data_IF_736764380992
#
_entry.id   IF_736764380992
#
_cell.length_a   1.000
_cell.length_b   1.000
_cell.length_c   1.000
_cell.angle_alpha   90.00
_cell.angle_beta   90.00
_cell.angle_gamma   90.00
#
_symmetry.space_group_name_H-M   'P 1'
#
loop_
_entity.id
_entity.type
_entity.pdbx_description
1 polymer ?
#
# COMPACT_ATOMS: atom_id res chain seq x y z
N UNK A 1 -2.29 12.27 30.44
CA UNK A 1 -2.98 11.94 29.64
C UNK A 1 -2.33 11.78 28.11
N UNK A 2 -1.60 10.88 27.47
CA UNK A 2 -0.94 11.19 26.19
C UNK A 2 -2.38 11.06 25.07
N UNK A 3 -2.21 12.14 24.31
CA UNK A 3 -3.59 12.16 23.19
C UNK A 3 -3.07 11.11 22.58
N UNK A 4 -4.24 10.02 22.12
CA UNK A 4 -4.15 9.40 21.21
C UNK A 4 -3.40 9.58 19.85
N UNK A 5 -2.90 9.02 19.21
CA UNK A 5 -2.28 9.12 17.73
C UNK A 5 -3.56 9.19 16.57
N UNK A 6 -2.89 9.31 15.81
CA UNK A 6 -3.77 9.15 14.13
C UNK A 6 -2.65 9.27 12.99
N UNK A 7 -2.67 8.06 12.21
CA UNK A 7 -1.79 8.23 10.85
C UNK A 7 -2.14 8.59 10.41
N UNK A 8 -2.42 9.68 9.27
CA UNK A 8 -2.70 10.22 8.16
C UNK A 8 -1.78 9.76 6.68
N UNK A 9 -3.00 9.96 6.04
CA UNK A 9 -2.28 8.74 4.48
C UNK A 9 -2.94 10.21 3.85
N UNK A 10 -1.68 10.79 2.91
CA UNK A 10 -1.62 11.73 2.27
C UNK A 10 -1.99 11.12 0.99
N UNK A 11 -2.64 11.89 -0.03
CA UNK A 11 -2.85 11.54 -1.69
C UNK A 11 -2.70 12.87 -2.16
N UNK A 12 -2.03 12.99 -3.59
CA UNK A 12 -2.12 14.44 -4.36
C UNK A 12 -3.25 14.11 -5.42
N UNK A 13 -4.61 13.68 -5.30
CA UNK A 13 -5.34 13.38 -5.98
C UNK A 13 -6.07 14.77 -6.71
N UNK A 14 -5.51 15.40 -6.61
CA UNK A 14 -5.68 16.95 -7.73
C UNK A 14 -4.32 17.39 -8.25
N UNK A 15 -4.50 17.25 -9.29
CA UNK A 15 -3.47 16.94 -10.62
C UNK A 15 -2.97 18.77 -10.77
N UNK A 16 -3.48 19.41 -9.64
CA UNK A 16 -3.01 21.10 -10.35
C UNK A 16 -2.80 20.96 -8.92
N UNK A 17 -1.80 22.08 -8.97
CA UNK A 17 -1.12 22.95 -7.69
C UNK A 17 -1.99 23.84 -6.37
N UNK A 18 -2.82 24.34 -7.29
CA UNK A 18 -3.94 25.01 -6.22
C UNK A 18 -4.64 24.19 -5.37
N UNK A 19 -5.19 22.63 -6.18
CA UNK A 19 -6.15 22.59 -5.68
C UNK A 19 -5.03 21.06 -4.82
N UNK A 20 -4.07 20.86 -4.47
CA UNK A 20 -2.68 20.51 -3.76
C UNK A 20 -2.52 21.41 -2.34
N UNK A 21 -2.31 22.55 -2.75
CA UNK A 21 -2.06 23.63 -1.79
C UNK A 21 -3.68 23.45 -0.54
N UNK A 22 -5.03 23.63 -1.60
CA UNK A 22 -6.62 23.85 -0.75
C UNK A 22 -6.02 22.50 -0.11
N UNK A 23 -5.91 21.79 -0.33
CA UNK A 23 -6.30 20.28 0.59
C UNK A 23 -5.10 20.08 1.54
N UNK A 24 -3.48 20.61 1.42
CA UNK A 24 -2.47 21.02 2.36
C UNK A 24 -3.47 21.45 3.75
N UNK A 25 -3.30 22.77 2.97
CA UNK A 25 -4.32 24.00 4.06
C UNK A 25 -5.24 23.63 4.96
N UNK A 26 -5.82 22.69 4.39
CA UNK A 26 -7.09 22.11 4.98
C UNK A 26 -7.01 20.98 5.86
N UNK A 27 -5.82 20.36 5.79
CA UNK A 27 -5.27 19.17 6.60
C UNK A 27 -4.56 19.97 7.83
N UNK A 28 -3.68 20.90 7.42
CA UNK A 28 -2.78 21.92 8.79
C UNK A 28 -4.00 22.23 9.24
N UNK A 29 -5.23 23.11 8.55
CA UNK A 29 -6.63 23.67 10.07
C UNK A 29 -7.44 22.87 10.64
N UNK A 30 -7.13 21.12 10.15
CA UNK A 30 -7.69 20.13 10.89
C UNK A 30 -6.66 19.76 12.24
N UNK A 31 -5.18 20.04 11.84
CA UNK A 31 -4.09 19.60 12.50
C UNK A 31 -4.29 20.52 13.65
N UNK A 32 -4.48 21.68 13.48
CA UNK A 32 -4.73 23.04 14.47
C UNK A 32 -5.58 22.77 15.34
N UNK A 33 -6.69 22.78 14.61
CA UNK A 33 -8.46 23.03 15.73
C UNK A 33 -8.33 21.57 16.55
N UNK A 34 -7.52 20.40 16.38
CA UNK A 34 -7.60 19.31 17.09
C UNK A 34 -6.89 19.25 17.71
N UNK A 35 -5.73 19.91 18.19
CA UNK A 35 -4.42 20.21 18.92
C UNK A 35 -3.27 18.78 19.23
N UNK A 36 -3.50 17.95 18.03
CA UNK A 36 -3.12 16.74 17.48
C UNK A 36 -2.34 16.65 16.36
N UNK A 37 -0.71 17.04 16.83
CA UNK A 37 -0.02 16.71 15.65
C UNK A 37 -0.08 15.45 15.04
N UNK A 38 0.72 15.31 13.36
CA UNK A 38 0.87 14.54 12.59
C UNK A 38 2.43 13.78 12.96
N UNK A 39 2.22 12.36 13.54
CA UNK A 39 3.36 11.76 14.02
C UNK A 39 4.16 11.05 12.87
N UNK A 40 3.20 10.61 11.54
CA UNK A 40 3.77 9.25 10.86
C UNK A 40 2.87 10.52 8.80
N UNK A 41 3.97 10.29 8.86
CA UNK A 41 2.84 10.56 6.69
C UNK A 41 3.16 9.60 6.11
N UNK A 42 2.28 9.16 5.52
CA UNK A 42 2.28 8.17 4.54
C UNK A 42 2.05 8.69 3.12
N UNK A 43 2.94 8.52 2.16
CA UNK A 43 2.44 9.06 0.58
C UNK A 43 2.38 8.19 -0.03
N UNK A 44 0.87 8.03 -1.01
CA UNK A 44 0.43 6.64 -1.75
C UNK A 44 0.59 7.30 -3.17
N UNK A 45 2.20 7.63 -3.36
CA UNK A 45 2.74 8.18 -5.05
C UNK A 45 1.70 8.85 -5.81
N UNK A 46 2.34 9.45 -6.90
CA UNK A 46 1.84 9.82 -7.26
C UNK A 46 1.98 11.57 -6.90
N UNK A 47 3.41 11.98 -6.49
CA UNK A 47 3.54 13.26 -6.07
C UNK A 47 4.11 14.13 -6.97
N UNK A 48 4.63 13.79 -7.99
CA UNK A 48 5.43 14.92 -8.77
C UNK A 48 4.72 14.89 -10.39
N UNK A 49 3.96 14.94 -10.51
CA UNK A 49 3.03 15.12 -12.15
C UNK A 49 3.50 16.14 -12.63
N UNK A 50 4.05 15.85 -13.76
CA UNK A 50 3.29 14.60 -14.83
C UNK A 50 4.54 13.87 -15.32
N UNK A 51 5.35 13.73 -15.36
CA UNK A 51 6.78 12.95 -15.41
C UNK A 51 7.24 12.29 -14.14
N UNK A 52 7.34 13.38 -13.10
CA UNK A 52 8.42 13.11 -11.69
C UNK A 52 9.72 13.49 -11.82
N UNK A 53 9.70 14.33 -12.74
CA UNK A 53 11.41 15.34 -12.19
C UNK A 53 11.57 15.92 -11.66
N UNK A 54 12.97 16.64 -11.06
CA UNK A 54 13.34 16.68 -9.78
C UNK A 54 13.00 17.94 -9.73
N UNK A 55 12.55 18.75 -10.89
CA UNK A 55 12.09 20.56 -10.63
C UNK A 55 10.52 19.94 -10.96
N UNK A 56 9.80 19.28 -10.72
CA UNK A 56 8.69 18.95 -10.59
C UNK A 56 8.52 18.36 -8.85
N UNK A 57 8.87 17.47 -8.43
CA UNK A 57 9.45 17.35 -7.23
C UNK A 57 9.25 18.72 -5.78
N UNK A 58 10.52 19.51 -6.71
CA UNK A 58 10.66 20.67 -6.31
C UNK A 58 9.22 21.61 -6.24
N UNK A 59 8.48 21.90 -7.25
CA UNK A 59 7.93 22.93 -7.08
C UNK A 59 6.32 22.70 -7.19
N UNK A 60 6.32 21.39 -6.85
CA UNK A 60 4.56 20.24 -7.20
C UNK A 60 4.43 19.45 -5.18
N UNK A 61 5.88 19.04 -5.07
CA UNK A 61 5.79 18.35 -3.71
C UNK A 61 6.42 19.16 -2.56
N UNK A 62 7.82 19.23 -2.69
CA UNK A 62 8.80 19.74 -1.59
C UNK A 62 8.41 21.53 -1.36
N UNK A 63 7.87 22.02 -1.93
CA UNK A 63 7.42 23.51 -1.78
C UNK A 63 5.86 23.73 -1.36
N UNK A 64 5.08 22.73 -1.51
CA UNK A 64 3.93 22.76 -0.90
C UNK A 64 3.54 22.30 0.25
N UNK A 65 4.24 21.18 0.46
CA UNK A 65 4.02 20.08 1.81
C UNK A 65 5.90 20.74 2.83
N UNK A 66 6.33 21.76 2.23
CA UNK A 66 7.90 22.33 2.95
C UNK A 66 7.97 22.56 4.49
N UNK A 67 6.65 22.96 5.16
CA UNK A 67 6.27 22.92 6.91
C UNK A 67 6.25 21.66 7.15
N UNK A 68 5.63 20.58 6.36
CA UNK A 68 5.20 19.09 6.94
C UNK A 68 6.71 18.17 6.93
N UNK A 69 7.02 18.70 5.73
CA UNK A 69 8.21 17.86 5.25
C UNK A 69 9.42 17.90 5.77
N UNK A 70 9.50 19.00 6.07
CA UNK A 70 11.01 19.56 7.20
C UNK A 70 10.56 19.13 8.75
N UNK A 71 9.39 18.80 9.31
CA UNK A 71 8.78 18.14 10.70
C UNK A 71 8.29 16.94 10.74
N UNK A 72 7.99 16.25 10.02
CA UNK A 72 7.65 14.88 10.22
C UNK A 72 8.45 14.10 8.57
N UNK A 73 8.52 12.54 9.00
CA UNK A 73 9.06 11.97 8.53
C UNK A 73 8.08 11.20 7.32
N UNK A 74 8.15 11.55 5.99
CA UNK A 74 7.24 11.11 4.65
C UNK A 74 7.95 9.90 4.42
N UNK A 75 7.12 8.69 4.23
CA UNK A 75 7.37 7.35 3.96
C UNK A 75 6.52 7.15 2.07
N UNK A 76 7.52 7.22 1.23
CA UNK A 76 6.70 7.44 0.12
C UNK A 76 6.71 6.25 -0.87
N UNK A 77 5.69 5.83 -1.43
CA UNK A 77 5.40 5.12 -2.44
C UNK A 77 5.60 5.48 -4.18
N UNK A 78 6.34 4.82 -4.48
CA UNK A 78 6.59 4.62 -6.48
C UNK A 78 5.28 4.57 -6.96
N UNK A 79 5.60 5.25 -7.79
CA UNK A 79 4.33 5.51 -9.23
C UNK A 79 4.56 5.87 -10.36
N UNK A 80 4.15 5.19 -11.25
CA UNK A 80 4.16 5.56 -13.13
C UNK A 80 3.93 7.16 -13.34
N UNK A 81 3.83 7.74 -12.35
CA UNK A 81 4.60 9.40 -12.29
C UNK A 81 5.74 9.78 -12.34
N UNK A 82 5.94 9.20 -11.26
CA UNK A 82 7.28 9.23 -10.99
C UNK A 82 8.39 8.35 -11.39
N UNK A 83 7.91 6.78 -11.90
CA UNK A 83 8.74 5.81 -12.86
C UNK A 83 8.61 6.36 -13.97
N UNK A 84 7.84 7.37 -14.75
CA UNK A 84 8.63 7.84 -16.27
C UNK A 84 9.98 7.83 -16.34
N UNK A 85 10.42 8.77 -15.10
CA UNK A 85 11.92 9.51 -15.36
C UNK A 85 12.82 8.51 -14.01
N UNK A 86 12.01 8.27 -13.25
CA UNK A 86 12.82 7.11 -12.22
C UNK A 86 12.31 5.36 -12.27
N UNK A 87 13.76 4.92 -12.15
CA UNK A 87 13.40 2.94 -12.07
C UNK A 87 14.12 2.31 -11.07
N UNK A 88 13.00 1.28 -10.96
CA UNK A 88 13.65 0.67 -9.59
C UNK A 88 14.04 -0.13 -9.34
N UNK A 89 14.47 -1.25 -10.85
CA UNK A 89 15.26 -2.19 -10.99
C UNK A 89 17.21 -1.40 -10.22
N UNK A 90 16.85 -0.16 -10.82
CA UNK A 90 18.32 0.41 -10.38
C UNK A 90 18.60 1.20 -9.48
N UNK A 91 17.47 1.86 -8.55
CA UNK A 91 17.01 2.88 -7.69
C UNK A 91 17.30 4.06 -8.11
N UNK A 92 17.02 4.24 -9.13
CA UNK A 92 17.81 5.80 -10.31
C UNK A 92 16.44 6.91 -10.46
N UNK A 93 16.91 8.20 -10.82
CA UNK A 93 16.36 9.10 -10.90
C UNK A 93 15.36 9.87 -9.72
N UNK A 94 14.95 10.87 -10.19
CA UNK A 94 14.01 11.64 -8.90
C UNK A 94 13.64 11.60 -8.25
N UNK A 95 13.24 10.59 -8.45
CA UNK A 95 12.39 9.89 -7.00
C UNK A 95 13.47 9.30 -5.81
N UNK A 96 14.12 8.42 -6.55
CA UNK A 96 15.48 7.96 -5.04
C UNK A 96 16.45 9.22 -5.24
N UNK A 97 16.82 10.24 -6.11
CA UNK A 97 17.14 11.16 -5.33
C UNK A 97 16.62 11.87 -4.26
N UNK A 98 14.87 12.30 -4.44
CA UNK A 98 14.26 12.66 -3.67
C UNK A 98 14.02 12.07 -2.54
N UNK A 99 14.09 10.37 -1.98
CA UNK A 99 13.99 10.17 -0.58
C UNK A 99 14.89 9.22 -0.52
N UNK A 100 15.38 9.12 0.68
CA UNK A 100 16.20 7.92 1.37
C UNK A 100 15.71 6.90 1.78
N UNK A 101 15.64 5.74 1.32
CA UNK A 101 14.92 4.40 1.83
C UNK A 101 15.21 3.41 2.62
N UNK A 102 15.31 2.67 3.58
CA UNK A 102 15.85 2.05 4.46
C UNK A 102 16.50 0.47 3.55
N UNK A 103 17.05 1.10 2.72
CA UNK A 103 17.44 -0.34 1.94
C UNK A 103 18.21 -1.30 2.86
N UNK A 104 19.15 -1.05 3.79
CA UNK A 104 19.75 -1.94 5.02
C UNK A 104 18.88 -2.34 5.98
N UNK A 105 17.82 -1.97 6.38
CA UNK A 105 16.70 -2.68 7.15
C UNK A 105 17.08 -1.38 8.25
N UNK A 106 17.29 0.01 8.00
CA UNK A 106 17.77 1.04 9.21
C UNK A 106 16.69 1.38 9.67
N UNK A 107 15.42 1.16 9.42
CA UNK A 107 14.40 1.78 10.05
C UNK A 107 13.20 0.12 10.69
N UNK A 108 13.80 -0.51 10.62
CA UNK A 108 13.44 -2.30 11.07
C UNK A 108 13.33 -3.03 10.23
N UNK A 109 12.69 -4.10 10.24
CA UNK A 109 12.37 -5.34 8.92
C UNK A 109 13.82 -5.85 8.44
N UNK A 110 13.77 -6.73 7.69
CA UNK A 110 14.89 -7.61 7.11
C UNK A 110 15.09 -6.53 5.76
N UNK A 111 16.48 -6.51 5.97
CA UNK A 111 16.69 -5.67 4.85
C UNK A 111 16.96 -5.72 3.10
N UNK A 112 16.03 -5.06 2.47
CA UNK A 112 15.76 -5.43 1.18
C UNK A 112 17.11 -5.79 0.28
N UNK A 113 18.19 -4.69 0.20
CA UNK A 113 19.13 -4.56 -0.08
C UNK A 113 18.67 -3.33 -1.25
N UNK A 114 17.95 -2.71 -1.57
CA UNK A 114 16.89 -1.97 -2.43
C UNK A 114 15.87 -1.24 -1.87
N UNK A 115 16.26 0.10 -2.64
CA UNK A 115 15.05 1.23 -1.93
C UNK A 115 13.37 0.97 -2.64
N UNK A 116 13.06 0.33 -3.56
CA UNK A 116 11.51 0.22 -4.10
C UNK A 116 10.87 -0.30 -3.20
N UNK A 117 11.11 -1.13 -2.93
CA UNK A 117 10.20 -2.37 -1.94
C UNK A 117 11.17 -2.09 -0.32
N UNK A 118 10.40 -1.61 0.86
CA UNK A 118 10.74 -1.71 2.18
C UNK A 118 10.18 -1.78 3.08
N UNK A 119 10.32 -1.81 4.52
CA UNK A 119 9.52 -1.61 6.04
C UNK A 119 10.17 -0.74 6.92
N UNK A 120 9.14 -0.71 7.80
CA UNK A 120 9.74 0.37 8.88
C UNK A 120 9.04 0.24 10.19
N UNK A 121 9.09 0.20 11.42
CA UNK A 121 8.37 0.37 12.47
C UNK A 121 8.15 1.49 13.08
N UNK A 122 7.02 1.59 13.48
CA UNK A 122 6.42 2.71 14.34
C UNK A 122 6.01 2.44 15.51
N UNK A 123 6.35 2.54 16.51
CA UNK A 123 5.72 2.37 17.29
C UNK A 123 5.13 0.60 17.57
N UNK A 124 4.51 0.35 18.15
CA UNK A 124 3.91 -0.83 18.22
C UNK A 124 3.04 -1.51 16.09
N UNK A 125 3.74 -0.73 15.37
CA UNK A 125 2.76 -0.96 14.10
C UNK A 125 3.95 -1.09 13.09
N UNK A 126 4.20 -2.56 12.29
CA UNK A 126 5.14 -2.44 11.11
C UNK A 126 4.59 -2.39 10.14
N UNK A 127 5.23 -1.76 9.12
CA UNK A 127 4.79 -1.03 8.26
C UNK A 127 5.37 -1.66 6.95
N UNK A 128 4.88 -1.71 6.25
CA UNK A 128 5.56 -2.52 4.70
C UNK A 128 4.75 -2.13 3.68
N UNK A 129 5.92 -1.41 2.55
CA UNK A 129 5.59 -1.01 1.18
C UNK A 129 6.30 -1.91 0.02
N UNK A 130 5.87 -2.13 -0.37
CA UNK A 130 5.85 -2.95 -2.03
C UNK A 130 5.47 -2.71 -2.85
N UNK A 131 7.08 -2.34 -4.05
CA UNK A 131 6.77 -1.83 -5.06
C UNK A 131 5.38 -2.25 -5.99
N UNK A 132 5.03 -1.34 -6.57
CA UNK A 132 3.29 -1.84 -6.80
C UNK A 132 3.49 -1.25 -8.90
N UNK A 133 4.80 -0.93 -9.08
CA UNK A 133 4.82 -0.35 -10.75
C UNK A 133 5.80 -0.91 -11.38
N UNK A 134 6.68 -0.92 -11.38
CA UNK A 134 7.93 -1.77 -12.27
C UNK A 134 8.81 -2.68 -12.03
N UNK A 135 8.78 -2.78 -10.75
CA UNK A 135 9.30 -4.66 -10.21
C UNK A 135 8.43 -5.86 -10.65
N UNK A 136 9.16 -6.59 -10.77
CA UNK A 136 8.50 -7.55 -10.75
C UNK A 136 7.14 -8.46 -9.69
N UNK A 137 5.93 -8.49 -9.80
CA UNK A 137 5.03 -8.86 -9.29
C UNK A 137 4.81 -10.44 -9.06
N UNK A 138 5.62 -11.24 -9.14
CA UNK A 138 5.55 -12.58 -9.25
C UNK A 138 5.54 -13.09 -7.75
N UNK A 139 5.17 -14.12 -7.30
CA UNK A 139 4.51 -14.86 -5.97
C UNK A 139 5.89 -15.45 -5.67
N UNK A 140 6.97 -15.79 -6.70
CA UNK A 140 8.45 -16.44 -5.97
C UNK A 140 9.81 -15.38 -6.29
N UNK A 141 9.13 -13.48 -7.09
CA UNK A 141 10.24 -12.58 -7.20
C UNK A 141 11.01 -12.31 -5.86
N UNK A 142 11.76 -11.86 -6.03
CA UNK A 142 12.77 -10.91 -4.76
C UNK A 142 11.76 -10.51 -4.30
N UNK A 143 11.00 -9.69 -4.43
CA UNK A 143 10.21 -8.48 -3.39
C UNK A 143 9.55 -9.73 -2.96
N UNK A 144 8.54 -10.37 -3.06
CA UNK A 144 7.56 -11.78 -2.42
C UNK A 144 8.82 -12.26 -2.26
N UNK A 145 9.72 -12.85 -1.68
CA UNK A 145 10.59 -13.77 -0.92
C UNK A 145 10.85 -12.74 0.05
N UNK A 146 11.70 -11.56 0.07
CA UNK A 146 11.56 -10.75 1.22
C UNK A 146 10.60 -10.13 1.77
N UNK A 147 9.05 -10.44 1.36
CA UNK A 147 8.56 -9.48 1.83
C UNK A 147 7.70 -10.88 3.06
N UNK A 148 7.46 -12.14 2.38
CA UNK A 148 7.81 -13.10 3.25
C UNK A 148 8.71 -13.46 4.47
N UNK A 149 10.03 -12.91 4.38
CA UNK A 149 10.87 -13.22 5.85
C UNK A 149 10.73 -11.98 6.52
N UNK A 150 10.34 -11.08 5.94
CA UNK A 150 9.44 -10.07 6.62
C UNK A 150 8.87 -9.84 7.39
N UNK A 151 7.75 -10.01 7.29
CA UNK A 151 6.52 -10.62 7.71
C UNK A 151 6.50 -11.50 8.74
N UNK A 152 7.33 -12.68 8.66
CA UNK A 152 7.30 -13.87 9.35
C UNK A 152 8.67 -13.31 10.83
N UNK A 153 9.65 -12.42 10.74
CA UNK A 153 9.93 -12.14 11.70
C UNK A 153 9.86 -10.98 12.34
N UNK A 154 8.92 -9.93 11.75
CA UNK A 154 8.04 -8.86 12.60
C UNK A 154 7.36 -9.69 13.96
N UNK A 155 7.51 -9.04 14.99
CA UNK A 155 6.74 -9.33 16.27
C UNK A 155 5.81 -7.91 16.94
N UNK A 156 5.26 -7.01 15.94
CA UNK A 156 4.54 -6.12 15.99
C UNK A 156 3.43 -6.22 16.19
N UNK A 157 2.18 -5.48 16.85
CA UNK A 157 1.08 -5.84 16.99
C UNK A 157 0.22 -5.57 15.96
N UNK A 158 0.60 -4.56 15.34
CA UNK A 158 -0.29 -4.20 13.79
C UNK A 158 0.53 -4.33 12.93
N UNK A 159 0.36 -4.71 11.66
CA UNK A 159 0.69 -4.32 9.96
C UNK A 159 0.07 -3.73 9.75
N UNK A 160 0.68 -2.61 8.59
CA UNK A 160 -0.49 -1.55 7.95
C UNK A 160 0.59 -2.01 6.65
N UNK A 161 0.56 -2.74 5.29
CA UNK A 161 0.50 -2.78 4.21
C UNK A 161 0.10 -1.33 3.19
N UNK A 162 1.08 -0.71 2.47
CA UNK A 162 0.85 0.52 1.71
C UNK A 162 1.62 0.33 0.40
N UNK A 163 0.45 0.70 -0.98
CA UNK A 163 1.47 0.60 -1.96
C UNK A 163 0.40 2.14 -2.83
N UNK A 164 0.59 2.11 -4.27
CA UNK A 164 0.15 2.78 -4.78
C UNK A 164 -1.12 2.20 -5.73
N UNK A 165 -0.84 1.03 -6.35
CA UNK A 165 -2.13 0.50 -7.23
C UNK A 165 -3.00 -0.59 -6.64
N UNK A 166 -4.09 -0.09 -6.09
CA UNK A 166 -5.25 -0.88 -5.92
C UNK A 166 -5.96 -2.10 -6.03
N UNK A 167 -5.53 -3.08 -5.38
CA UNK A 167 -5.82 -4.59 -5.66
C UNK A 167 -7.55 -4.64 -5.94
N UNK A 168 -8.24 -3.86 -5.51
CA UNK A 168 -9.40 -3.79 -5.56
C UNK A 168 -10.54 -2.58 -5.65
N UNK A 169 -10.63 -2.30 -7.12
CA UNK A 169 -11.14 -1.20 -7.41
C UNK A 169 -11.96 -1.70 -8.79
N UNK A 170 -13.00 -0.73 -8.90
CA UNK A 170 -14.04 -0.78 -10.31
C UNK A 170 -14.46 1.04 -10.54
N UNK A 171 -13.57 1.59 -9.75
CA UNK A 171 -13.67 3.03 -10.24
C UNK A 171 -12.92 3.74 -11.39
N UNK A 172 -12.25 4.62 -11.85
CA UNK A 172 -11.59 5.63 -12.43
C UNK A 172 -10.37 4.68 -13.05
N UNK A 173 -10.14 3.15 -12.60
CA UNK A 173 -8.98 2.38 -12.65
C UNK A 173 -9.90 0.43 -12.36
N UNK A 174 -9.68 -0.11 -13.07
CA UNK A 174 -10.01 -1.30 -13.28
C UNK A 174 -9.26 -2.63 -12.87
N UNK A 175 -9.35 -3.39 -11.98
CA UNK A 175 -8.40 -4.40 -11.52
C UNK A 175 -8.77 -5.68 -12.10
N UNK A 176 -9.73 -5.25 -12.51
CA UNK A 176 -9.81 -6.80 -13.22
C UNK A 176 -9.40 -6.54 -14.93
N UNK A 177 -8.56 -5.56 -15.04
CA UNK A 177 -8.63 -5.58 -16.81
C UNK A 177 -7.03 -4.68 -16.77
N UNK A 178 -6.44 -4.08 -15.96
CA UNK A 178 -5.09 -2.96 -15.64
C UNK A 178 -4.14 -4.19 -15.11
N UNK A 179 -3.01 -4.35 -15.91
CA UNK A 179 -2.16 -5.27 -15.23
C UNK A 179 -1.63 -5.19 -13.80
N UNK A 180 -1.05 -4.10 -13.78
CA UNK A 180 -0.67 -3.97 -12.28
C UNK A 180 -1.61 -3.98 -11.39
N UNK A 181 -2.59 -3.86 -11.46
CA UNK A 181 -3.56 -3.81 -10.60
C UNK A 181 -4.26 -5.88 -10.35
N UNK A 182 -3.89 -6.19 -11.06
CA UNK A 182 -4.35 -7.44 -11.49
C UNK A 182 -3.45 -8.55 -10.77
N UNK A 183 -1.82 -8.01 -11.15
CA UNK A 183 -0.78 -8.39 -10.50
C UNK A 183 -0.57 -8.74 -9.06
N UNK A 184 -1.09 -7.45 -8.64
CA UNK A 184 -1.17 -6.79 -7.13
C UNK A 184 -2.29 -7.57 -5.94
N UNK A 185 -3.51 -7.91 -6.94
CA UNK A 185 -4.49 -8.65 -6.58
C UNK A 185 -4.31 -9.88 -6.18
N UNK A 186 -3.94 -10.57 -7.42
CA UNK A 186 -3.85 -11.88 -7.58
C UNK A 186 -2.12 -12.63 -7.17
N UNK A 187 -1.25 -11.64 -6.97
CA UNK A 187 -0.09 -12.16 -6.71
C UNK A 187 0.57 -11.32 -4.75
N UNK A 188 -0.12 -10.31 -4.50
CA UNK A 188 0.48 -9.47 -3.52
C UNK A 188 -0.99 -8.96 -2.18
N UNK A 189 -1.92 -8.79 -2.96
CA UNK A 189 -3.22 -8.27 -2.11
C UNK A 189 -3.57 -9.65 -0.78
N UNK A 190 -2.74 -10.26 -1.10
CA UNK A 190 -2.30 -10.72 0.28
C UNK A 190 -0.80 -11.74 -0.25
N UNK A 191 -0.01 -11.90 0.39
CA UNK A 191 1.05 -13.33 0.72
C UNK A 191 0.14 -13.89 1.74
N UNK A 192 -1.20 -14.41 1.48
CA UNK A 192 -1.90 -15.17 2.17
C UNK A 192 -1.56 -15.97 3.54
N UNK A 193 -0.28 -15.92 4.11
CA UNK A 193 -0.14 -16.65 5.67
C UNK A 193 -0.43 -15.35 6.55
N UNK A 194 0.16 -14.46 6.98
CA UNK A 194 -0.19 -12.90 7.43
C UNK A 194 -1.27 -12.14 7.54
N UNK A 195 -2.41 -11.88 8.01
CA UNK A 195 -3.12 -10.75 7.64
C UNK A 195 -2.73 -9.14 8.39
N UNK A 196 -2.34 -8.57 7.06
CA UNK A 196 -2.27 -7.23 7.61
C UNK A 196 -3.44 -6.29 7.85
N UNK A 197 -2.71 -6.12 9.49
CA UNK A 197 -4.33 -5.31 9.88
C UNK A 197 -5.08 -4.27 9.30
N UNK A 198 -4.09 -3.79 8.19
CA UNK A 198 -5.12 -2.13 6.90
C UNK A 198 -4.37 -2.39 6.58
N UNK A 199 -4.53 -2.37 4.57
CA UNK A 199 -4.09 -2.08 3.35
C UNK A 199 -4.40 -0.75 3.04
N UNK A 200 -3.05 0.20 2.71
CA UNK A 200 -3.52 1.68 2.00
C UNK A 200 -3.31 1.72 0.58
N UNK A 201 -4.04 1.97 -0.29
CA UNK A 201 -3.65 2.50 -1.65
C UNK A 201 -4.20 3.92 -2.28
N UNK A 202 -3.44 3.71 -3.14
CA UNK A 202 -3.81 5.11 -4.12
C UNK A 202 -4.24 4.90 -5.49
N UNK A 203 -4.16 5.90 -6.16
CA UNK A 203 -4.98 5.63 -7.88
C UNK A 203 -6.39 6.13 -8.00
N UNK A 204 -6.92 5.99 -6.69
CA UNK A 204 -8.47 5.89 -7.26
C UNK A 204 -8.68 7.64 -7.22
N UNK A 205 -9.29 7.94 -8.24
CA UNK A 205 -9.69 9.83 -7.82
C UNK A 205 -10.38 10.03 -6.44
N UNK A 206 -11.09 9.32 -5.72
CA UNK A 206 -10.83 9.20 -4.78
C UNK A 206 -10.17 8.69 -4.05
N UNK A 207 -9.58 9.41 -2.59
CA UNK A 207 -8.64 9.21 -1.35
C UNK A 207 -8.40 7.59 -1.33
N UNK A 208 -7.49 7.30 -0.35
CA UNK A 208 -6.79 5.85 0.23
C UNK A 208 -8.13 4.98 0.39
N UNK A 209 -7.80 3.93 -0.33
CA UNK A 209 -9.11 3.05 0.54
C UNK A 209 -8.15 1.91 1.09
N UNK A 210 -8.74 2.42 2.74
CA UNK A 210 -8.17 1.23 3.55
C UNK A 210 -9.40 -0.20 3.32
N UNK A 211 -8.62 -1.43 2.70
CA UNK A 211 -8.64 -2.31 3.23
C UNK A 211 -8.64 -3.20 4.08
N UNK A 212 -9.45 -3.33 4.95
CA UNK A 212 -9.14 -3.86 6.18
C UNK A 212 -9.55 -5.47 6.03
N UNK A 213 -8.73 -6.37 5.93
CA UNK A 213 -8.89 -7.64 6.34
C UNK A 213 -9.26 -7.90 7.78
N UNK A 214 -10.07 -8.86 8.03
CA UNK A 214 -9.72 -9.25 9.48
C UNK A 214 -9.08 -10.23 9.93
N UNK A 215 -8.90 -9.99 10.91
CA UNK A 215 -7.77 -11.16 11.63
C UNK A 215 -7.72 -12.65 11.37
N UNK A 216 -7.38 -13.60 10.80
CA UNK A 216 -7.08 -14.35 10.86
C UNK A 216 -6.46 -15.29 11.53
N UNK A 217 -6.91 -15.73 12.92
CA UNK A 217 -6.60 -16.62 13.88
C UNK A 217 -6.62 -17.89 13.01
N UNK A 218 -4.81 -18.39 12.60
CA UNK A 218 -4.60 -19.46 12.50
C UNK A 218 -3.33 -20.58 12.57
N UNK A 219 -2.79 -21.22 13.02
CA UNK A 219 -1.79 -21.77 13.48
C UNK A 219 -0.83 -22.18 12.83
N UNK A 220 0.31 -22.39 12.51
CA UNK A 220 1.19 -23.08 11.87
C UNK A 220 2.00 -24.14 12.51
N UNK A 221 0.72 -25.29 12.11
CA UNK A 221 1.66 -26.68 12.30
C UNK A 221 0.90 -27.86 11.35
N UNK A 222 0.97 -28.06 10.40
CA UNK A 222 0.74 -29.43 9.78
C UNK A 222 1.10 -29.76 8.41
N UNK A 223 2.52 -30.33 7.70
CA UNK A 223 2.68 -30.10 6.43
C UNK A 223 1.64 -31.33 5.50
N UNK A 224 2.19 -30.93 4.24
CA UNK A 224 1.34 -31.78 3.23
C UNK A 224 1.46 -33.28 3.49
N UNK A 225 0.62 -34.30 3.22
CA UNK A 225 0.03 -34.04 1.34
C UNK A 225 -1.36 -34.97 1.25
N UNK A 226 -1.59 -35.09 -0.03
CA UNK A 226 -1.86 -35.96 -0.99
C UNK A 226 -3.60 -35.79 -1.06
N UNK A 227 -4.43 -35.19 -1.72
CA UNK A 227 -5.02 -35.95 -2.99
C UNK A 227 -5.84 -37.19 -3.05
N UNK A 228 -7.16 -36.60 -2.89
CA UNK A 228 -8.72 -37.95 -3.32
C UNK A 228 -9.56 -37.31 -3.84
N UNK A 229 -9.64 -37.40 -5.06
CA UNK A 229 -11.28 -37.78 -5.96
C UNK A 229 -12.69 -37.32 -5.42
N UNK A 230 -13.53 -36.48 -5.99
CA UNK A 230 -14.74 -36.93 -6.67
C UNK A 230 -15.95 -37.24 -5.95
N UNK A 231 -16.70 -36.33 -5.74
CA UNK A 231 -18.20 -36.98 -5.39
C UNK A 231 -19.12 -36.31 -5.95
N UNK A 232 -20.12 -36.56 -6.92
CA UNK A 232 -21.42 -36.07 -6.98
C UNK A 232 -22.44 -35.86 -6.04
N UNK A 233 -23.24 -34.59 -6.88
CA UNK A 233 -24.54 -34.72 -5.45
C UNK A 233 -25.74 -35.49 -5.81
N UNK A 234 -26.04 -36.49 -5.20
CA UNK A 234 -27.08 -37.55 -5.47
C UNK A 234 -28.44 -36.58 -5.16
N UNK A 235 -29.66 -36.81 -5.68
CA UNK A 235 -30.59 -35.76 -5.99
C UNK A 235 -31.79 -36.06 -4.41
N UNK A 236 -32.18 -34.91 -4.68
CA UNK A 236 -33.67 -35.36 -3.07
C UNK A 236 -34.83 -35.02 -4.38
N UNK A 237 -35.91 -36.00 -4.36
CA UNK A 237 -37.07 -35.15 -4.85
C UNK A 237 -38.16 -34.37 -4.76
N UNK A 238 -38.94 -33.63 -5.49
CA UNK A 238 -40.13 -32.82 -5.28
C UNK A 238 -41.01 -33.65 -5.08
N UNK A 239 -42.46 -32.57 -4.41
CA UNK A 239 -43.72 -33.51 -3.96
C UNK A 239 -44.68 -32.51 -5.31
N UNK A 240 -45.27 -33.25 -5.33
CA UNK A 240 -46.81 -32.53 -6.97
C UNK A 240 -47.95 -32.73 -5.68
N UNK A 241 -48.51 -31.37 -6.07
CA UNK A 241 -49.90 -31.11 -5.47
C UNK A 241 -50.77 -30.20 -6.30
N UNK A 242 -51.88 -31.16 -7.11
CA UNK A 242 -52.45 -30.78 -8.27
C UNK A 242 -53.43 -29.66 -7.73
N UNK A 243 -53.91 -28.59 -9.11
CA UNK A 243 -54.87 -27.74 -8.77
C UNK A 243 -55.84 -28.16 -10.08
N UNK A 244 -57.29 -28.64 -9.99
CA UNK A 244 -58.03 -28.88 -11.11
C UNK A 244 -58.83 -27.43 -11.06
N UNK A 245 -59.46 -27.30 -11.86
CA UNK A 245 -60.95 -26.61 -12.36
C UNK A 245 -60.12 -24.83 -12.12
#
# INVERSE_FOLDING_TARGET
>A
MVPKSRPVSGSSATRLRAGQKAVFSAQEDVVQKSGRPIDLYVHLGDMAYTRGGDGEFQVKFFEIYESRLRNTVCWPTMRNHEGLTSEGKHGTGPYYDAYVLPARGEAAGVPPGTEPYYSFDYGPIHFVCPDSFDLDRSTDAAMAVWLKEDLKKTQAKWLIAFWHHPPYTLGSDNSNTERPLVDMRENRSPLQCAAPSAALTGRTGWGSVPVIAPPASFNYSSGIPANTTGLHPVGRQQPQTHKRR
#
